data_IF_572094520525
#
_entry.id   IF_572094520525
#
_cell.length_a   1.000
_cell.length_b   1.000
_cell.length_c   1.000
_cell.angle_alpha   90.00
_cell.angle_beta   90.00
_cell.angle_gamma   90.00
#
_symmetry.space_group_name_H-M   'P 1'
#
loop_
_entity.id
_entity.type
_entity.pdbx_description
1 polymer ?
#
# COMPACT_ATOMS: atom_id res chain seq x y z
N UNK A 1 5.23 -12.58 -14.92
CA UNK A 1 3.71 -12.83 -15.12
C UNK A 1 3.48 -11.02 -14.90
N UNK A 2 2.22 -10.63 -14.67
CA UNK A 2 1.58 -9.51 -14.18
C UNK A 2 1.64 -9.29 -13.06
N UNK A 3 1.73 -7.89 -12.48
CA UNK A 3 1.07 -7.78 -11.20
C UNK A 3 -0.31 -7.95 -10.24
N UNK A 4 -0.40 -8.92 -9.99
CA UNK A 4 -1.94 -9.14 -9.53
C UNK A 4 -2.19 -7.96 -8.37
N UNK A 5 -3.82 -7.23 -8.48
CA UNK A 5 -3.84 -6.31 -6.91
C UNK A 5 -4.78 -6.70 -6.45
N UNK A 6 -5.18 -6.84 -5.28
CA UNK A 6 -6.18 -6.48 -4.32
C UNK A 6 -6.50 -5.14 -3.52
N UNK A 7 -7.72 -4.97 -3.78
CA UNK A 7 -8.29 -4.14 -2.34
C UNK A 7 -9.19 -4.39 -1.85
N UNK A 8 -8.87 -4.13 -0.54
CA UNK A 8 -9.58 -3.90 0.72
C UNK A 8 -10.20 -2.66 1.92
N UNK A 9 -11.19 -2.78 2.75
CA UNK A 9 -11.20 -1.74 3.59
C UNK A 9 -10.25 -2.08 4.90
N UNK A 10 -10.16 -0.77 5.60
CA UNK A 10 -9.98 -0.56 6.46
C UNK A 10 -9.94 -1.90 7.87
N UNK A 11 -8.87 -1.98 9.17
CA UNK A 11 -9.06 -2.54 10.43
C UNK A 11 -9.27 -4.40 9.73
N UNK A 12 -9.93 -4.83 9.83
CA UNK A 12 -10.58 -6.50 9.49
C UNK A 12 -10.34 -6.62 8.41
N UNK A 13 -10.74 -6.06 7.23
CA UNK A 13 -10.29 -6.07 5.75
C UNK A 13 -8.83 -5.61 5.03
N UNK A 14 -8.62 -5.07 5.97
CA UNK A 14 -6.59 -5.85 5.92
C UNK A 14 -6.49 -6.86 6.46
N UNK A 15 -6.51 -7.10 7.96
CA UNK A 15 -5.95 -8.06 8.52
C UNK A 15 -6.18 -9.45 8.07
N UNK A 16 -7.31 -9.34 7.25
CA UNK A 16 -7.69 -11.16 6.53
C UNK A 16 -6.99 -11.31 5.80
N UNK A 17 -5.69 -10.36 4.75
CA UNK A 17 -4.57 -10.37 3.83
C UNK A 17 -3.84 -10.80 4.22
N UNK A 18 -2.94 -10.89 5.62
CA UNK A 18 -2.48 -11.15 5.73
C UNK A 18 -1.22 -12.58 5.51
N UNK A 19 -2.26 -13.07 5.48
CA UNK A 19 -2.14 -14.66 5.44
C UNK A 19 -1.24 -14.47 3.70
N UNK A 20 -2.41 -13.76 2.87
CA UNK A 20 -2.03 -14.06 1.57
C UNK A 20 -0.59 -13.08 1.29
N UNK A 21 -0.19 -11.74 2.22
CA UNK A 21 0.99 -11.55 1.60
C UNK A 21 1.83 -12.44 1.83
N UNK A 22 2.14 -12.92 2.90
CA UNK A 22 3.28 -13.93 3.44
C UNK A 22 3.65 -14.62 2.71
N UNK A 23 2.28 -15.30 1.66
CA UNK A 23 2.43 -16.65 0.95
C UNK A 23 2.98 -15.86 -0.57
N UNK A 24 2.41 -14.75 -0.63
CA UNK A 24 3.07 -14.13 -1.83
C UNK A 24 4.58 -13.64 -1.91
N UNK A 25 4.89 -12.93 -0.47
CA UNK A 25 6.21 -12.47 -0.17
C UNK A 25 7.20 -14.31 -0.12
N UNK A 26 7.07 -14.87 0.23
CA UNK A 26 7.42 -16.08 0.32
C UNK A 26 7.97 -16.80 -1.48
N UNK A 27 6.79 -16.78 -1.79
CA UNK A 27 7.15 -17.39 -3.22
C UNK A 27 7.35 -16.61 -4.39
N UNK A 28 7.82 -15.24 -4.15
CA UNK A 28 8.41 -13.98 -4.90
C UNK A 28 6.49 -13.87 -5.84
N UNK A 29 5.90 -13.80 -5.63
CA UNK A 29 4.90 -13.45 -6.32
C UNK A 29 4.40 -11.92 -6.50
N UNK A 30 4.39 -11.06 -7.92
CA UNK A 30 4.28 -9.71 -7.60
C UNK A 30 2.76 -9.45 -7.53
N UNK A 31 2.51 -8.47 -6.37
CA UNK A 31 1.20 -8.12 -5.80
C UNK A 31 0.93 -6.40 -5.60
N UNK A 32 0.42 -6.13 -5.29
CA UNK A 32 -0.19 -4.50 -5.00
C UNK A 32 -1.02 -4.56 -4.13
N UNK A 33 -1.76 -4.72 -2.23
CA UNK A 33 -2.19 -4.67 -1.77
C UNK A 33 -2.57 -2.90 -1.64
N UNK A 34 -4.14 -2.98 -1.89
CA UNK A 34 -4.38 -1.42 -1.84
C UNK A 34 -5.81 -1.57 -0.10
N UNK A 35 -5.17 -1.25 0.83
CA UNK A 35 -6.08 -1.05 2.15
C UNK A 35 -6.70 0.02 2.04
N UNK A 36 -7.69 0.48 2.94
CA UNK A 36 -8.43 2.03 3.33
C UNK A 36 -7.94 2.14 4.72
N UNK A 37 -7.85 3.49 5.24
CA UNK A 37 -7.42 3.50 6.48
C UNK A 37 -8.73 4.78 7.25
N UNK A 38 -8.81 4.83 8.26
CA UNK A 38 -9.23 5.17 9.27
C UNK A 38 -8.44 7.22 8.33
N UNK A 39 -9.56 8.36 8.60
CA UNK A 39 -9.23 9.36 7.84
C UNK A 39 -7.76 9.81 8.62
N UNK A 40 -7.10 11.02 8.43
CA UNK A 40 -5.49 11.18 8.98
C UNK A 40 -5.50 11.87 10.41
N UNK A 41 -6.45 12.59 10.29
CA UNK A 41 -6.84 13.38 11.64
C UNK A 41 -7.23 12.44 13.08
N UNK A 42 -7.38 10.87 12.43
CA UNK A 42 -8.34 10.31 13.58
C UNK A 42 -7.07 9.01 13.16
N UNK A 43 -5.69 8.84 13.10
CA UNK A 43 -4.45 8.24 13.08
C UNK A 43 -3.85 8.39 14.39
N UNK A 44 -3.70 7.40 15.36
CA UNK A 44 -2.82 7.10 16.14
C UNK A 44 -4.25 7.77 17.61
N UNK A 45 -5.48 7.67 17.22
CA UNK A 45 -6.68 8.35 18.31
C UNK A 45 -7.57 6.83 18.79
N UNK A 46 -7.04 5.50 18.52
CA UNK A 46 -8.23 4.56 18.64
C UNK A 46 -9.14 4.63 18.43
N UNK A 47 -9.74 5.05 16.60
CA UNK A 47 -10.45 5.45 16.66
C UNK A 47 -10.99 3.92 16.05
N UNK A 48 -12.26 3.83 15.48
CA UNK A 48 -12.58 2.74 15.20
C UNK A 48 -12.62 2.13 13.73
N UNK A 49 -12.07 1.20 14.14
CA UNK A 49 -11.14 -0.33 13.05
C UNK A 49 -9.72 0.87 12.28
N UNK A 50 -9.34 1.58 13.15
CA UNK A 50 -7.84 1.88 13.21
C UNK A 50 -6.84 0.93 13.55
N UNK A 51 -5.70 0.78 12.29
CA UNK A 51 -4.64 -0.06 13.08
C UNK A 51 -3.42 0.12 12.41
N UNK A 52 -2.31 -0.51 12.88
CA UNK A 52 -1.15 -0.05 12.15
C UNK A 52 -1.03 -1.10 11.44
N UNK A 53 -1.32 -0.78 10.10
CA UNK A 53 -1.38 -1.63 8.73
C UNK A 53 0.39 -1.46 8.09
N UNK A 54 0.77 -0.88 8.28
CA UNK A 54 2.19 -0.38 7.91
C UNK A 54 2.66 -1.40 9.01
N UNK A 55 3.06 -0.96 10.37
CA UNK A 55 3.49 -2.15 11.19
C UNK A 55 3.46 -3.75 10.76
N UNK A 56 1.87 -4.06 10.73
CA UNK A 56 1.42 -5.23 10.81
C UNK A 56 2.05 -5.93 9.28
N UNK A 57 2.16 -5.59 8.07
CA UNK A 57 2.25 -5.86 6.98
C UNK A 57 3.75 -6.22 6.63
N UNK A 58 4.88 -5.20 7.55
CA UNK A 58 5.98 -5.30 7.07
C UNK A 58 7.07 -6.28 7.01
N UNK A 59 6.96 -6.85 7.96
CA UNK A 59 7.68 -8.63 7.62
C UNK A 59 7.65 -9.63 6.66
N UNK A 60 6.02 -8.99 5.40
CA UNK A 60 5.56 -9.86 4.74
C UNK A 60 4.93 -9.07 3.46
N UNK A 61 5.59 -8.15 3.18
CA UNK A 61 6.04 -7.14 1.86
C UNK A 61 7.48 -6.57 1.85
N UNK A 62 7.98 -6.36 0.34
CA UNK A 62 8.91 -5.54 -0.04
C UNK A 62 8.88 -4.06 0.23
N UNK A 63 7.51 -3.38 0.25
CA UNK A 63 7.49 -2.14 0.86
C UNK A 63 5.75 -2.16 1.19
N UNK A 64 5.57 -0.68 2.06
CA UNK A 64 4.49 -0.55 2.85
C UNK A 64 4.95 1.23 2.54
N UNK A 65 3.57 1.50 1.89
CA UNK A 65 3.23 3.27 2.01
C UNK A 65 2.12 3.41 3.37
N UNK A 66 2.32 4.78 3.36
CA UNK A 66 0.71 5.36 3.98
C UNK A 66 0.62 7.05 3.38
N UNK A 67 -0.53 6.66 2.27
CA UNK A 67 -0.04 7.67 1.66
C UNK A 67 -1.14 8.96 2.08
N UNK A 68 -0.80 9.96 3.02
CA UNK A 68 -1.35 10.85 3.97
C UNK A 68 -1.39 12.08 2.84
N UNK A 69 -1.50 11.73 1.71
CA UNK A 69 -1.64 13.39 0.84
C UNK A 69 -1.77 12.89 -0.70
N UNK A 70 -3.07 13.12 -1.39
CA UNK A 70 -3.24 13.06 -2.70
C UNK A 70 -2.73 13.19 -3.39
N UNK A 71 -1.68 13.88 -3.34
CA UNK A 71 -0.93 14.48 -4.84
C UNK A 71 0.52 13.43 -4.60
N UNK A 72 0.57 13.06 -3.80
CA UNK A 72 1.73 11.73 -3.54
C UNK A 72 1.17 10.42 -4.55
N UNK A 73 -0.01 10.42 -4.68
CA UNK A 73 -0.80 8.71 -5.04
C UNK A 73 -0.13 8.35 -6.30
N UNK A 74 -0.18 9.11 -7.28
CA UNK A 74 0.08 8.89 -8.54
C UNK A 74 1.58 8.29 -8.40
N UNK A 75 2.47 9.14 -8.03
CA UNK A 75 3.90 8.81 -8.05
C UNK A 75 4.40 7.15 -6.70
N UNK A 76 3.35 7.05 -5.99
CA UNK A 76 3.67 6.08 -4.83
C UNK A 76 2.82 5.09 -5.33
N UNK A 77 1.82 5.09 -6.48
CA UNK A 77 1.31 3.69 -7.59
C UNK A 77 2.40 3.34 -8.31
N UNK A 78 2.75 4.66 -9.20
CA UNK A 78 4.02 3.97 -10.15
C UNK A 78 5.29 3.18 -9.34
N UNK A 79 5.42 3.96 -7.91
CA UNK A 79 6.45 2.85 -7.35
C UNK A 79 6.36 1.74 -6.70
N UNK A 80 5.19 1.57 -6.50
CA UNK A 80 4.64 0.34 -5.65
C UNK A 80 4.55 -1.08 -6.88
N UNK A 81 4.22 -0.16 -8.08
CA UNK A 81 3.87 -1.58 -9.30
C UNK A 81 5.25 -1.77 -9.68
N UNK A 82 6.53 -1.11 -9.52
CA UNK A 82 7.92 -0.96 -10.03
C UNK A 82 8.36 -2.46 -9.14
N UNK A 83 8.26 -1.76 -8.04
CA UNK A 83 9.00 -2.35 -6.41
C UNK A 83 8.25 -3.76 -6.52
N UNK A 84 7.21 -4.15 -7.03
CA UNK A 84 6.15 -5.69 -6.84
C UNK A 84 7.11 -6.28 -7.82
N UNK A 85 7.33 -5.82 -8.97
CA UNK A 85 8.11 -6.05 -10.43
C UNK A 85 9.70 -6.59 -10.19
N UNK A 86 9.84 -5.66 -9.39
CA UNK A 86 12.02 -5.52 -9.50
C UNK A 86 12.46 -6.47 -8.89
N UNK A 87 13.94 -6.75 -8.99
CA UNK A 87 14.97 -7.71 -8.33
C UNK A 87 13.98 -9.25 -8.58
N UNK A 88 13.70 -9.47 -6.36
CA UNK A 88 13.16 -10.38 -6.86
C UNK A 88 11.39 -10.29 -7.12
N UNK A 89 10.25 -10.36 -7.32
CA UNK A 89 9.25 -9.95 -7.39
C UNK A 89 8.29 -10.68 -6.00
N UNK A 90 7.40 -9.51 -5.26
CA UNK A 90 6.83 -9.31 -4.07
C UNK A 90 5.95 -9.07 -3.92
N UNK A 91 5.58 -8.59 -2.97
CA UNK A 91 3.68 -7.77 -2.47
C UNK A 91 3.91 -6.92 -1.86
N UNK A 92 3.55 -5.79 -2.56
CA UNK A 92 3.94 -4.23 -1.91
C UNK A 92 2.16 -3.70 -1.07
N UNK A 93 2.31 -3.01 -0.09
CA UNK A 93 1.11 -3.09 0.29
C UNK A 93 1.23 -0.79 0.67
N UNK A 94 -0.21 -0.51 0.00
CA UNK A 94 -0.50 0.57 -0.29
C UNK A 94 -1.68 1.01 0.91
N UNK A 95 -1.64 1.46 2.17
CA UNK A 95 -2.17 2.41 2.71
C UNK A 95 -2.87 3.56 3.03
N UNK A 96 -4.91 3.39 2.67
CA UNK A 96 -4.85 5.28 1.91
C UNK A 96 -6.21 5.57 3.29
N UNK A 97 -5.78 6.90 3.44
CA UNK A 97 -6.58 6.93 4.86
C UNK A 97 -8.35 7.62 3.87
N UNK A 98 -9.08 7.36 4.33
CA UNK A 98 -10.09 7.89 3.67
C UNK A 98 -10.57 9.33 3.08
N UNK A 99 -10.00 10.44 4.05
CA UNK A 99 -10.26 11.40 3.63
C UNK A 99 -9.23 12.15 2.24
N UNK A 100 -8.26 11.75 2.04
CA UNK A 100 -6.95 11.00 0.65
C UNK A 100 -7.97 10.63 -0.12
N UNK A 101 -8.34 9.33 -0.09
CA UNK A 101 -9.56 8.96 -0.95
C UNK A 101 -10.98 9.31 -1.67
N UNK A 102 -11.04 10.02 -0.39
CA UNK A 102 -12.57 11.06 -0.71
C UNK A 102 -11.76 12.00 -1.39
N UNK A 103 -11.01 12.96 -1.44
CA UNK A 103 -10.15 14.20 -2.33
C UNK A 103 -10.19 14.11 -3.93
N UNK A 104 -10.61 15.11 -4.54
CA UNK A 104 -10.47 15.36 -5.75
C UNK A 104 -8.21 16.00 -5.80
N UNK A 105 -7.81 15.17 -6.55
CA UNK A 105 -6.14 15.55 -6.85
C UNK A 105 -6.17 15.36 -8.59
N UNK A 106 -4.68 16.71 -8.94
CA UNK A 106 -4.34 16.83 -9.79
C UNK A 106 -3.59 15.20 -10.35
N UNK A 107 -4.22 14.44 -11.54
CA UNK A 107 -3.06 13.22 -11.98
C UNK A 107 -2.12 13.49 -12.78
N UNK A 108 -0.72 13.91 -11.92
CA UNK A 108 0.28 13.82 -13.16
C UNK A 108 1.13 12.25 -12.89
N UNK A 109 0.97 11.50 -13.82
CA UNK A 109 1.47 10.29 -13.23
C UNK A 109 3.35 10.49 -13.63
N UNK A 110 4.40 10.14 -12.88
CA UNK A 110 5.26 10.37 -13.00
C UNK A 110 6.09 9.60 -14.40
N UNK A 111 7.04 9.81 -15.60
CA UNK A 111 7.38 8.72 -16.53
C UNK A 111 8.75 8.12 -15.86
N UNK A 112 9.39 8.46 -14.91
CA UNK A 112 11.00 8.04 -14.73
C UNK A 112 10.44 7.58 -12.90
N UNK A 113 11.04 7.03 -12.76
CA UNK A 113 11.14 6.79 -11.22
C UNK A 113 12.39 6.86 -10.71
N UNK A 114 12.83 8.20 -9.29
CA UNK A 114 13.73 7.70 -8.49
C UNK A 114 13.65 7.46 -7.25
N UNK A 115 13.67 6.62 -7.21
CA UNK A 115 13.48 5.83 -6.10
C UNK A 115 15.33 5.77 -4.97
N UNK A 116 15.37 6.36 -3.68
CA UNK A 116 16.48 6.39 -3.12
C UNK A 116 17.06 4.85 -2.34
N UNK A 117 17.90 4.14 -3.25
CA UNK A 117 18.61 3.36 -2.54
C UNK A 117 19.45 3.01 -1.67
N UNK A 118 18.50 2.65 -0.52
CA UNK A 118 19.59 2.64 1.32
C UNK A 118 20.41 1.46 0.64
#
# INVERSE_FOLDING_TARGET
GEVGVAIVTSGPGFTNTITGLATAYSDSIPLVLISGQVANSLIGTDAFQEIDAVGISRPCVKHNYLVTCIEEFPRILKEAFYIARSGRPGPVHIDVPKDVSATLGLWEYPKEISMKTY
#
